data_IF_918186154224
#
_entry.id   IF_918186154224
#
_cell.length_a   1.000
_cell.length_b   1.000
_cell.length_c   1.000
_cell.angle_alpha   90.00
_cell.angle_beta   90.00
_cell.angle_gamma   90.00
#
_symmetry.space_group_name_H-M   'P 1'
#
loop_
_entity.id
_entity.type
_entity.pdbx_description
1 polymer ?
#
# COMPACT_ATOMS: atom_id res chain seq x y z
N UNK A 1 -11.55 35.34 -14.29
CA UNK A 1 -11.45 34.51 -15.22
C UNK A 1 -10.57 33.69 -14.50
N UNK A 2 -10.73 32.45 -14.15
CA UNK A 2 -9.85 31.37 -13.47
C UNK A 2 -10.88 30.27 -14.49
N UNK A 3 -9.68 29.71 -15.01
CA UNK A 3 -10.23 28.69 -15.88
C UNK A 3 -10.39 26.86 -14.91
N UNK A 4 -11.60 26.45 -15.22
CA UNK A 4 -11.90 25.54 -14.42
C UNK A 4 -11.65 24.73 -15.73
N UNK A 5 -10.24 24.01 -14.69
CA UNK A 5 -9.39 22.65 -16.06
C UNK A 5 -10.21 21.63 -14.86
N UNK A 6 -11.12 20.86 -16.07
CA UNK A 6 -11.98 19.68 -15.47
C UNK A 6 -10.76 18.50 -15.50
N UNK A 7 -10.39 18.68 -14.29
CA UNK A 7 -9.65 17.37 -13.51
C UNK A 7 -10.79 16.37 -13.42
N UNK A 8 -10.50 15.60 -15.11
CA UNK A 8 -11.00 14.24 -15.39
C UNK A 8 -9.98 13.41 -14.87
N UNK A 9 -10.60 13.30 -13.40
CA UNK A 9 -10.51 12.00 -12.75
C UNK A 9 -10.52 10.74 -14.02
N UNK A 10 -9.40 10.34 -14.79
CA UNK A 10 -9.70 9.01 -15.54
C UNK A 10 -9.75 7.94 -14.10
N UNK A 11 -11.14 7.70 -13.84
CA UNK A 11 -11.41 6.00 -13.61
C UNK A 11 -10.38 5.35 -14.24
N UNK A 12 -9.44 4.96 -13.29
CA UNK A 12 -8.54 3.84 -13.61
C UNK A 12 -9.27 2.82 -13.81
N UNK A 13 -8.48 2.18 -15.27
CA UNK A 13 -9.42 1.14 -15.84
C UNK A 13 -10.31 -0.02 -14.39
N UNK A 14 -11.39 -0.30 -14.75
CA UNK A 14 -12.05 -0.85 -13.41
C UNK A 14 -11.91 -2.43 -13.72
N UNK A 15 -9.91 -3.25 -13.74
CA UNK A 15 -9.83 -4.11 -13.32
C UNK A 15 -11.10 -4.50 -12.77
N UNK A 16 -11.86 -5.32 -12.50
CA UNK A 16 -12.92 -6.06 -11.75
C UNK A 16 -12.22 -6.49 -10.71
N UNK A 17 -11.79 -6.37 -9.98
CA UNK A 17 -11.03 -7.10 -8.75
C UNK A 17 -12.17 -7.54 -7.82
N UNK A 18 -11.90 -9.20 -8.82
CA UNK A 18 -12.10 -10.65 -7.73
C UNK A 18 -11.58 -10.48 -6.52
N UNK A 19 -12.59 -10.86 -5.10
CA UNK A 19 -11.40 -11.14 -4.26
C UNK A 19 -11.25 -12.52 -4.20
N UNK A 20 -10.12 -13.33 -4.90
CA UNK A 20 -9.88 -14.65 -4.20
C UNK A 20 -8.97 -14.72 -3.32
N UNK A 21 -10.16 -14.90 -1.70
CA UNK A 21 -9.57 -15.31 -0.97
C UNK A 21 -9.19 -16.90 -0.95
N UNK A 22 -8.33 -17.42 -1.67
CA UNK A 22 -7.72 -18.89 -0.82
C UNK A 22 -7.35 -18.53 0.51
N UNK A 23 -7.89 -19.04 1.34
CA UNK A 23 -7.78 -19.87 2.56
C UNK A 23 -6.34 -20.06 3.14
N UNK A 24 -5.56 -19.54 3.11
CA UNK A 24 -3.99 -19.63 3.54
C UNK A 24 -3.75 -21.50 4.67
N UNK A 25 -4.19 -21.80 4.26
CA UNK A 25 -4.52 -23.26 5.60
C UNK A 25 -3.01 -23.51 6.32
N UNK A 26 -3.18 -23.39 7.68
CA UNK A 26 -2.01 -23.50 8.46
C UNK A 26 -2.02 -25.06 8.53
N UNK A 27 -0.67 -25.72 7.77
CA UNK A 27 -0.50 -26.86 7.67
C UNK A 27 0.47 -27.50 8.88
N UNK A 28 0.30 -28.60 9.61
CA UNK A 28 1.43 -29.06 11.02
C UNK A 28 3.28 -29.03 10.84
N UNK A 29 3.87 -27.82 9.92
CA UNK A 29 4.66 -27.61 9.56
C UNK A 29 5.35 -26.96 11.25
N UNK A 30 6.14 -26.79 11.75
CA UNK A 30 7.08 -26.57 12.94
C UNK A 30 7.79 -25.33 12.28
N UNK A 31 7.91 -24.52 11.44
CA UNK A 31 8.26 -23.16 10.64
C UNK A 31 7.39 -22.17 10.52
N UNK A 32 7.65 -21.21 10.48
CA UNK A 32 6.79 -19.55 10.61
C UNK A 32 6.08 -19.63 9.00
N UNK A 33 4.94 -19.65 9.47
CA UNK A 33 3.84 -19.34 8.12
C UNK A 33 3.68 -17.41 7.65
N UNK A 34 3.92 -17.01 6.72
CA UNK A 34 4.54 -15.66 6.09
C UNK A 34 3.19 -15.06 5.53
N UNK A 35 2.51 -14.66 5.93
CA UNK A 35 1.29 -13.42 5.15
C UNK A 35 1.64 -12.03 4.78
N UNK A 36 2.24 -11.52 3.67
CA UNK A 36 2.81 -10.54 3.72
C UNK A 36 1.45 -9.64 2.36
N UNK A 37 1.48 -8.42 2.65
CA UNK A 37 0.63 -7.04 2.19
C UNK A 37 1.60 -6.02 1.51
N UNK A 38 0.97 -5.26 0.30
CA UNK A 38 1.78 -4.59 0.25
C UNK A 38 3.10 -4.46 -0.07
N UNK A 39 4.08 -3.41 0.50
CA UNK A 39 5.72 -3.16 0.93
C UNK A 39 5.91 -4.59 1.88
N UNK A 40 5.45 -5.37 2.34
CA UNK A 40 5.58 -6.26 3.20
C UNK A 40 6.06 -7.45 2.33
N UNK A 41 5.56 -7.50 1.07
CA UNK A 41 5.83 -8.93 -0.03
C UNK A 41 7.37 -8.28 -0.81
N UNK A 42 8.02 -7.13 -0.80
CA UNK A 42 9.29 -6.89 -1.33
C UNK A 42 10.32 -7.25 0.14
N UNK A 43 9.44 -6.96 1.39
CA UNK A 43 10.68 -7.64 2.47
C UNK A 43 10.32 -8.64 2.32
N UNK A 44 9.33 -9.73 2.56
CA UNK A 44 8.99 -11.03 2.68
C UNK A 44 10.21 -11.87 1.25
N UNK A 45 10.28 -11.37 0.29
CA UNK A 45 10.78 -12.06 -0.95
C UNK A 45 12.08 -11.74 -0.75
N UNK A 46 12.71 -10.44 -0.43
CA UNK A 46 13.98 -10.48 -0.34
C UNK A 46 14.45 -10.89 1.09
N UNK A 47 13.75 -11.34 1.67
CA UNK A 47 14.32 -11.45 3.49
C UNK A 47 14.61 -13.31 2.60
N UNK A 48 13.65 -13.74 1.96
CA UNK A 48 13.77 -15.30 1.48
C UNK A 48 14.65 -15.58 0.09
N UNK A 49 14.54 -14.72 -0.92
CA UNK A 49 15.79 -15.23 -1.51
C UNK A 49 17.00 -14.50 -1.78
N UNK A 50 17.17 -13.46 -1.10
CA UNK A 50 18.21 -12.92 -0.60
C UNK A 50 19.26 -13.06 0.10
N UNK A 51 18.36 -13.45 1.71
CA UNK A 51 19.02 -13.30 2.92
C UNK A 51 18.52 -15.13 3.39
N UNK A 52 18.36 -15.96 2.63
CA UNK A 52 18.02 -17.36 3.23
C UNK A 52 16.69 -17.32 3.98
N UNK A 53 16.06 -16.41 4.66
CA UNK A 53 14.75 -16.70 5.43
C UNK A 53 13.72 -18.18 5.39
N UNK A 54 13.70 -18.80 5.97
CA UNK A 54 12.93 -20.17 6.00
C UNK A 54 11.71 -20.12 6.31
N UNK A 55 10.76 -20.76 5.46
CA UNK A 55 9.28 -19.91 5.47
C UNK A 55 8.63 -21.29 5.47
N UNK A 56 7.60 -21.80 6.12
CA UNK A 56 6.72 -23.12 5.89
C UNK A 56 5.54 -22.74 4.85
N UNK A 57 5.37 -21.41 4.90
CA UNK A 57 4.69 -20.96 3.83
C UNK A 57 4.78 -19.17 3.44
N UNK A 58 4.23 -19.06 2.47
CA UNK A 58 4.07 -17.91 2.33
C UNK A 58 2.80 -17.39 1.17
N UNK A 59 2.35 -16.36 2.08
CA UNK A 59 0.69 -15.80 0.88
C UNK A 59 1.42 -14.42 1.46
N UNK A 60 0.75 -14.30 -0.69
CA UNK A 60 1.31 -12.45 -0.69
C UNK A 60 -0.41 -12.19 -1.62
N UNK A 61 -0.56 -11.04 -0.70
CA UNK A 61 -1.97 -10.21 -0.79
C UNK A 61 -1.55 -8.80 -1.78
N UNK A 62 -1.45 -8.54 -2.97
CA UNK A 62 -1.18 -7.21 -3.39
C UNK A 62 0.07 -6.49 -3.21
N UNK A 63 0.77 -7.44 -3.44
CA UNK A 63 2.25 -6.88 -3.12
C UNK A 63 3.12 -6.27 -3.81
N UNK A 64 4.04 -5.28 -3.63
CA UNK A 64 5.08 -4.64 -4.13
C UNK A 64 6.15 -5.68 -4.39
N UNK A 65 6.46 -5.71 -5.86
CA UNK A 65 7.45 -6.96 -6.05
C UNK A 65 8.04 -6.84 -7.03
N UNK A 66 7.47 -5.56 -8.11
CA UNK A 66 8.11 -5.36 -9.78
C UNK A 66 8.35 -3.75 -9.47
N UNK A 67 9.32 -3.33 -10.36
CA UNK A 67 9.73 -1.99 -10.61
C UNK A 67 9.22 -1.36 -11.94
N UNK A 68 8.42 -0.22 -12.36
CA UNK A 68 8.35 0.85 -10.93
C UNK A 68 7.51 0.62 -10.36
N UNK A 69 7.52 1.18 -8.83
CA UNK A 69 6.62 0.96 -8.17
C UNK A 69 6.28 2.58 -7.36
N UNK A 70 5.44 2.78 -6.59
CA UNK A 70 4.47 3.85 -5.75
C UNK A 70 3.26 5.09 -6.83
N UNK A 71 2.45 5.41 -6.17
CA UNK A 71 1.62 6.11 -6.45
C UNK A 71 2.45 8.12 -6.55
N UNK A 72 1.35 8.78 -7.33
CA UNK A 72 2.05 9.99 -8.15
C UNK A 72 2.53 10.59 -6.88
N UNK A 73 1.27 10.59 -5.87
CA UNK A 73 1.50 11.32 -4.66
C UNK A 73 2.99 10.78 -3.78
N UNK A 74 3.01 9.63 -3.62
CA UNK A 74 4.45 9.03 -2.48
C UNK A 74 5.61 9.33 -3.53
N UNK A 75 5.85 9.07 -5.11
CA UNK A 75 6.73 9.66 -5.50
C UNK A 75 7.06 11.14 -5.40
N UNK A 76 6.49 11.82 -5.44
CA UNK A 76 6.61 13.21 -5.02
C UNK A 76 7.28 13.64 -3.52
N UNK A 77 6.39 13.22 -2.51
CA UNK A 77 6.53 12.91 -1.82
C UNK A 77 8.31 12.58 -1.18
N UNK A 78 8.47 11.23 -1.97
CA UNK A 78 9.46 10.62 -1.74
C UNK A 78 10.88 11.77 -2.06
N UNK A 79 10.67 12.73 -3.11
CA UNK A 79 11.31 13.26 -3.45
C UNK A 79 11.74 14.80 -3.56
N UNK A 80 10.79 15.34 -2.60
CA UNK A 80 10.31 16.77 -2.32
C UNK A 80 10.15 16.52 -0.47
N UNK A 81 10.51 15.74 0.40
CA UNK A 81 10.79 15.06 1.71
C UNK A 81 10.48 16.72 2.56
N UNK A 82 11.80 17.40 2.16
CA UNK A 82 11.78 18.30 3.17
C UNK A 82 10.63 19.37 3.00
N UNK A 83 9.86 19.34 2.24
CA UNK A 83 9.01 20.40 1.66
C UNK A 83 7.64 19.97 2.32
N UNK A 84 7.32 18.81 2.31
CA UNK A 84 6.27 17.92 2.96
C UNK A 84 6.43 18.05 4.68
N UNK A 85 7.69 17.76 5.54
CA UNK A 85 8.24 18.31 6.87
C UNK A 85 7.70 19.45 7.31
N UNK A 86 7.76 20.54 6.41
CA UNK A 86 7.49 22.41 6.66
C UNK A 86 5.92 22.67 6.62
N UNK A 87 5.10 21.48 6.12
CA UNK A 87 3.51 22.01 6.26
C UNK A 87 3.25 21.54 7.91
N UNK A 88 2.45 22.80 7.82
CA UNK A 88 1.63 23.16 9.35
C UNK A 88 0.79 21.76 9.88
N UNK A 89 1.04 21.59 10.81
CA UNK A 89 0.81 19.97 11.16
C UNK A 89 -0.82 19.54 10.72
N UNK A 90 -1.69 20.21 10.75
CA UNK A 90 -2.94 20.61 10.37
C UNK A 90 -3.24 20.06 9.04
N UNK A 91 -2.19 20.30 8.46
CA UNK A 91 -2.27 20.10 6.90
C UNK A 91 -1.36 18.96 6.07
N UNK A 92 -0.14 18.53 7.08
CA UNK A 92 0.44 17.29 6.86
C UNK A 92 -0.84 16.11 7.63
N UNK A 93 -1.39 15.91 8.62
CA UNK A 93 -2.64 15.46 8.93
C UNK A 93 -3.50 14.77 7.80
N UNK A 94 -3.97 16.28 7.66
CA UNK A 94 -5.00 16.08 6.54
C UNK A 94 -4.82 15.28 5.25
N UNK A 95 -2.85 15.45 4.54
CA UNK A 95 -2.30 14.94 3.49
C UNK A 95 -2.38 13.05 3.40
N UNK A 96 -1.96 13.29 4.90
CA UNK A 96 -1.63 11.45 5.33
C UNK A 96 -2.90 10.94 5.99
N UNK A 97 -4.64 11.13 6.19
CA UNK A 97 -5.68 11.15 6.25
C UNK A 97 -6.28 10.78 5.19
N UNK A 98 -5.84 11.40 3.86
CA UNK A 98 -6.60 11.61 2.57
C UNK A 98 -5.72 10.54 2.35
N UNK A 99 -4.30 10.23 2.33
CA UNK A 99 -3.56 8.88 1.33
C UNK A 99 -3.96 8.04 2.10
N UNK A 100 -4.46 7.38 3.44
CA UNK A 100 -4.57 6.47 3.90
C UNK A 100 -5.96 6.08 3.65
N UNK A 101 -6.98 7.08 3.65
CA UNK A 101 -8.33 6.81 3.09
C UNK A 101 -8.54 6.18 1.29
N UNK A 102 -7.49 6.52 0.73
CA UNK A 102 -7.63 6.51 -0.63
C UNK A 102 -7.32 4.71 -0.46
N UNK A 103 -5.95 4.43 0.17
CA UNK A 103 -5.31 2.79 0.17
C UNK A 103 -6.42 1.70 1.33
N UNK A 104 -7.96 2.54 1.24
CA UNK A 104 -8.75 1.16 1.80
C UNK A 104 -10.36 1.72 0.89
N UNK A 105 -10.60 -0.23 0.78
CA UNK A 105 -11.38 0.05 -0.52
C UNK A 105 -12.70 0.84 -0.09
N UNK A 106 -12.71 0.40 1.50
CA UNK A 106 -14.30 0.80 2.32
C UNK A 106 -14.12 1.94 2.78
N UNK A 107 -13.17 2.55 2.97
CA UNK A 107 -12.73 3.52 3.67
C UNK A 107 -12.35 3.56 5.30
N UNK A 108 -11.64 4.81 6.22
CA UNK A 108 -11.68 4.17 7.47
C UNK A 108 -13.31 4.17 8.18
N UNK A 109 -13.34 3.73 9.04
CA UNK A 109 -14.26 3.61 10.07
C UNK A 109 -13.46 5.39 11.05
N UNK A 110 -14.73 5.72 11.11
CA UNK A 110 -14.56 6.94 12.05
C UNK A 110 -13.75 6.60 13.59
N UNK A 111 -13.58 5.38 13.98
CA UNK A 111 -13.21 4.47 15.25
C UNK A 111 -11.60 4.55 14.75
N UNK A 112 -11.10 4.81 13.47
CA UNK A 112 -9.56 4.26 13.42
C UNK A 112 -8.87 5.58 12.96
N UNK A 113 -9.89 6.53 13.24
CA UNK A 113 -9.36 8.20 12.82
C UNK A 113 -9.04 9.47 13.46
N UNK A 114 -9.50 8.73 14.88
CA UNK A 114 -9.33 10.01 16.32
C UNK A 114 -8.02 10.01 16.67
#
# INVERSE_FOLDING_TARGET
MYGGGQYRHSRGSRARWEPRTERCRATGHTGVHVIAHDVGGAVALRARLLHGASYASLCLIDVVALSPWGSLFFNLVKQQAHVFEQLPPHVHRGAVQAYISDASHRGLTAELTR
#
